data_IF_645074244480
#
_entry.id   IF_645074244480
#
_cell.length_a   1.000
_cell.length_b   1.000
_cell.length_c   1.000
_cell.angle_alpha   90.00
_cell.angle_beta   90.00
_cell.angle_gamma   90.00
#
_symmetry.space_group_name_H-M   'P 1'
#
loop_
_entity.id
_entity.type
_entity.pdbx_description
1 polymer ?
#
# COMPACT_ATOMS: atom_id res chain seq x y z
N UNK A 1 -42.52 16.32 20.70
CA UNK A 1 -41.96 16.78 21.85
C UNK A 1 -42.02 18.00 21.09
N UNK A 2 -41.81 18.79 22.64
CA UNK A 2 -42.00 20.13 23.37
C UNK A 2 -40.99 20.91 23.33
N UNK A 3 -41.16 21.97 22.96
CA UNK A 3 -40.03 23.25 23.09
C UNK A 3 -39.19 22.89 23.76
N UNK A 4 -39.54 22.83 24.68
CA UNK A 4 -39.20 23.03 26.16
C UNK A 4 -38.49 21.53 26.63
N UNK A 5 -38.55 20.28 25.99
CA UNK A 5 -37.86 19.26 25.76
C UNK A 5 -36.44 19.65 24.55
N UNK A 6 -36.36 20.16 24.02
CA UNK A 6 -35.65 20.20 23.05
C UNK A 6 -34.29 21.54 23.79
N UNK A 7 -35.44 22.40 23.80
CA UNK A 7 -34.33 23.03 25.29
C UNK A 7 -33.56 23.06 25.91
N UNK A 8 -33.81 21.46 26.60
CA UNK A 8 -33.69 20.68 28.15
C UNK A 8 -32.43 19.99 27.31
N UNK A 9 -32.63 19.48 26.33
CA UNK A 9 -31.48 18.51 25.47
C UNK A 9 -30.54 19.39 25.14
N UNK A 10 -30.81 20.60 24.68
CA UNK A 10 -29.60 21.88 23.75
C UNK A 10 -29.26 22.10 25.46
N UNK A 11 -29.73 22.30 26.60
CA UNK A 11 -29.22 22.52 27.87
C UNK A 11 -27.98 21.68 28.57
N UNK A 12 -28.50 20.50 28.05
CA UNK A 12 -27.60 19.56 28.09
C UNK A 12 -26.29 18.79 27.53
N UNK A 13 -25.65 19.95 27.32
CA UNK A 13 -23.79 20.66 27.32
C UNK A 13 -22.99 20.87 28.38
N UNK A 14 -22.36 20.25 28.32
CA UNK A 14 -21.11 19.59 29.26
C UNK A 14 -21.24 20.15 30.43
N UNK A 15 -21.67 21.80 30.98
CA UNK A 15 -21.69 22.34 32.26
C UNK A 15 -22.59 21.77 33.17
N UNK A 16 -23.83 21.46 32.94
CA UNK A 16 -24.83 20.27 33.61
C UNK A 16 -23.98 18.98 33.92
N UNK A 17 -23.18 18.46 33.29
CA UNK A 17 -22.86 16.92 33.34
C UNK A 17 -21.53 17.10 34.45
N UNK A 18 -20.89 18.53 34.60
CA UNK A 18 -20.15 18.96 36.12
C UNK A 18 -20.43 19.34 36.76
N UNK A 19 -21.85 19.07 37.24
CA UNK A 19 -22.68 19.19 38.55
C UNK A 19 -22.93 17.89 39.13
N UNK A 20 -23.60 16.44 37.93
CA UNK A 20 -24.13 15.38 38.07
C UNK A 20 -22.60 14.77 38.36
N UNK A 21 -21.67 14.50 38.94
CA UNK A 21 -20.98 13.81 39.59
C UNK A 21 -21.68 12.44 40.07
N UNK A 22 -22.15 11.93 39.10
CA UNK A 22 -22.36 10.17 39.12
C UNK A 22 -20.81 9.89 38.24
N UNK A 23 -20.28 9.49 39.38
CA UNK A 23 -18.54 8.65 38.71
C UNK A 23 -19.29 7.77 37.65
N UNK A 24 -19.04 7.95 36.31
CA UNK A 24 -18.72 7.20 35.55
C UNK A 24 -18.04 6.01 35.62
N UNK A 25 -18.79 5.21 36.03
CA UNK A 25 -17.96 3.25 36.93
C UNK A 25 -17.96 2.71 35.44
N UNK A 26 -17.78 3.41 34.14
CA UNK A 26 -17.00 2.41 33.27
C UNK A 26 -15.98 1.81 33.45
N UNK A 27 -16.30 0.43 32.60
CA UNK A 27 -14.96 -0.08 33.61
C UNK A 27 -14.74 -1.60 32.34
N UNK A 28 -13.81 -2.05 32.30
CA UNK A 28 -13.20 -3.36 30.88
C UNK A 28 -13.04 -4.10 31.27
N UNK A 29 -12.60 -4.31 32.59
CA UNK A 29 -12.60 -5.91 33.68
C UNK A 29 -13.94 -6.16 34.46
N UNK A 30 -14.29 -5.28 35.42
CA UNK A 30 -15.31 -5.52 35.91
C UNK A 30 -16.60 -5.04 35.80
N UNK A 31 -18.13 -5.46 36.02
CA UNK A 31 -18.96 -5.42 36.25
C UNK A 31 -19.72 -4.27 36.99
N UNK A 32 -20.71 -3.43 36.34
CA UNK A 32 -20.84 -2.22 37.83
C UNK A 32 -20.58 -2.27 39.07
N UNK A 33 -21.37 -3.86 39.64
CA UNK A 33 -21.25 -3.74 41.18
C UNK A 33 -20.01 -4.02 41.43
N UNK A 34 -19.15 -4.91 41.33
CA UNK A 34 -17.74 -5.02 41.00
C UNK A 34 -16.64 -3.76 41.42
N UNK A 35 -17.27 -3.00 40.15
CA UNK A 35 -16.12 -1.65 39.86
C UNK A 35 -17.06 -0.71 41.10
N UNK A 36 -17.90 -0.92 41.10
CA UNK A 36 -18.53 -0.01 42.49
C UNK A 36 -17.95 0.17 43.95
N UNK A 37 -17.27 -1.58 44.02
CA UNK A 37 -16.91 -1.68 45.46
C UNK A 37 -14.80 -1.38 45.42
N UNK A 38 -14.45 -0.90 44.20
CA UNK A 38 -13.29 -0.40 44.18
C UNK A 38 -12.94 1.17 44.57
N UNK A 39 -11.85 1.02 44.94
CA UNK A 39 -11.44 2.62 45.48
C UNK A 39 -10.38 3.35 44.95
N UNK A 40 -9.71 4.53 44.71
CA UNK A 40 -8.81 4.67 43.55
C UNK A 40 -7.63 4.16 43.80
N UNK A 41 -6.89 3.23 44.27
CA UNK A 41 -6.06 2.64 45.06
C UNK A 41 -6.03 2.03 44.92
N UNK A 42 -7.15 0.93 43.95
CA UNK A 42 -7.34 -0.25 43.87
C UNK A 42 -7.06 -0.45 42.04
N UNK A 43 -7.60 0.43 41.69
CA UNK A 43 -7.51 0.64 40.73
C UNK A 43 -5.81 1.49 39.92
N UNK A 44 -5.58 2.10 40.89
CA UNK A 44 -3.81 1.74 40.20
C UNK A 44 -3.08 1.26 40.77
N UNK A 45 -3.36 0.23 41.31
CA UNK A 45 -2.48 -0.81 42.35
C UNK A 45 -2.72 -2.07 40.79
N UNK A 46 -4.10 -1.96 40.07
CA UNK A 46 -4.48 -3.06 38.71
C UNK A 46 -3.52 -2.31 38.32
N UNK A 47 -3.63 -1.09 37.90
CA UNK A 47 -2.97 -0.59 36.39
C UNK A 47 -1.39 -0.67 36.61
N UNK A 48 -0.60 -0.42 37.84
CA UNK A 48 0.78 -0.80 38.10
C UNK A 48 1.16 -2.16 37.51
N UNK A 49 0.25 -3.34 38.72
CA UNK A 49 0.70 -4.76 38.45
C UNK A 49 0.36 -5.01 37.02
N UNK A 50 -0.40 -4.55 36.14
CA UNK A 50 -0.43 -4.38 34.46
C UNK A 50 0.64 -4.39 34.03
N UNK A 51 1.23 -2.96 34.41
CA UNK A 51 2.20 -2.66 33.34
C UNK A 51 3.54 -2.91 33.84
N UNK A 52 3.82 -3.38 35.32
CA UNK A 52 5.08 -4.10 35.46
C UNK A 52 4.55 -5.68 34.85
N UNK A 53 3.72 -6.16 34.85
CA UNK A 53 3.45 -7.67 33.88
C UNK A 53 3.85 -7.06 32.46
N UNK A 54 3.64 -6.45 31.73
CA UNK A 54 3.49 -5.84 30.57
C UNK A 54 5.65 -5.29 30.10
N UNK A 55 5.92 -4.67 31.30
CA UNK A 55 7.67 -4.38 30.93
C UNK A 55 8.40 -5.79 30.93
N UNK A 56 8.07 -6.79 31.46
CA UNK A 56 8.57 -7.98 30.70
C UNK A 56 8.61 -8.49 29.49
N UNK A 57 8.06 -8.19 28.46
CA UNK A 57 8.02 -8.15 27.03
C UNK A 57 8.26 -6.79 26.38
N UNK A 58 8.10 -5.75 26.86
CA UNK A 58 8.36 -4.57 26.75
C UNK A 58 9.14 -3.71 27.54
N UNK A 59 10.21 -3.46 27.75
CA UNK A 59 10.86 -3.05 28.98
C UNK A 59 10.95 -1.55 29.35
N UNK A 60 10.42 -0.92 27.75
CA UNK A 60 10.20 0.58 27.52
C UNK A 60 9.07 1.11 27.36
N UNK A 61 8.11 -0.23 27.54
CA UNK A 61 6.71 0.71 27.43
C UNK A 61 6.31 1.71 28.37
N UNK A 62 6.55 2.52 28.94
CA UNK A 62 6.04 3.17 29.77
C UNK A 62 6.90 4.33 29.63
N UNK A 63 8.57 4.22 29.20
CA UNK A 63 9.80 5.46 29.37
C UNK A 63 9.29 6.68 29.16
N UNK A 64 8.72 7.26 28.12
CA UNK A 64 7.87 8.37 27.84
C UNK A 64 6.69 8.70 28.44
N UNK A 65 6.05 7.96 29.38
CA UNK A 65 5.03 8.10 29.85
C UNK A 65 4.42 8.13 31.00
N UNK A 66 5.75 8.03 32.02
CA UNK A 66 5.87 8.09 33.70
C UNK A 66 5.19 9.01 34.14
N UNK A 67 4.82 10.22 34.01
CA UNK A 67 3.85 10.84 34.50
C UNK A 67 2.34 10.05 34.60
N UNK A 68 1.72 9.38 34.35
CA UNK A 68 0.97 8.56 33.76
C UNK A 68 0.44 7.59 35.14
N UNK A 69 2.14 7.67 35.52
CA UNK A 69 2.08 6.23 36.80
C UNK A 69 2.60 6.57 37.91
N UNK A 70 2.31 8.13 37.92
CA UNK A 70 2.79 8.64 39.47
C UNK A 70 2.47 8.69 40.69
N UNK A 71 2.48 8.99 41.43
CA UNK A 71 1.55 8.69 43.04
C UNK A 71 0.82 10.28 42.99
N UNK A 72 1.03 10.90 42.36
CA UNK A 72 0.94 12.69 42.20
C UNK A 72 -0.18 12.55 41.55
N UNK A 73 -0.44 11.29 40.10
CA UNK A 73 -1.60 11.02 39.20
C UNK A 73 -2.77 10.47 40.11
N UNK A 74 -2.67 9.66 41.29
CA UNK A 74 -3.65 9.55 42.32
C UNK A 74 -4.35 11.04 42.64
N UNK A 75 -4.14 12.13 42.95
CA UNK A 75 -4.67 13.17 43.19
C UNK A 75 -5.34 13.93 41.71
N UNK A 76 -4.73 13.59 40.60
CA UNK A 76 -5.36 14.69 39.40
C UNK A 76 -6.81 14.06 38.87
N UNK A 77 -7.54 15.84 38.72
CA UNK A 77 -8.88 15.58 38.20
C UNK A 77 -8.86 15.88 36.53
N UNK A 78 -9.56 15.12 35.34
CA UNK A 78 -9.29 15.46 34.20
C UNK A 78 -9.99 17.11 34.04
N UNK A 79 -11.09 16.53 34.46
CA UNK A 79 -12.19 17.83 34.24
C UNK A 79 -11.81 18.93 34.84
N UNK A 80 -11.06 19.31 35.59
CA UNK A 80 -10.42 20.90 36.20
C UNK A 80 -8.94 21.57 35.75
N UNK A 81 -8.95 20.98 34.81
CA UNK A 81 -7.48 21.08 34.12
C UNK A 81 -7.48 21.69 32.55
N UNK A 82 -7.08 23.18 32.06
CA UNK A 82 -7.24 23.31 31.28
C UNK A 82 -7.22 22.70 30.16
N UNK A 83 -7.06 23.81 29.40
CA UNK A 83 -7.51 23.25 27.66
C UNK A 83 -5.77 22.56 26.97
N UNK A 84 -5.01 23.51 27.47
CA UNK A 84 -3.18 23.00 26.88
C UNK A 84 -2.92 22.25 27.66
N UNK A 85 -2.90 21.88 28.98
CA UNK A 85 -2.69 20.54 30.13
C UNK A 85 -3.30 19.58 29.37
N UNK A 86 -5.07 19.69 28.89
CA UNK A 86 -5.80 18.48 28.38
C UNK A 86 -5.32 18.34 27.28
N UNK A 87 -4.58 19.10 25.91
CA UNK A 87 -4.26 18.84 25.34
C UNK A 87 -3.13 17.53 25.35
N UNK A 88 -2.15 17.95 26.00
CA UNK A 88 -0.48 17.65 26.68
C UNK A 88 -1.09 16.25 26.81
N UNK A 89 -2.31 16.21 27.97
CA UNK A 89 -2.53 14.61 28.00
C UNK A 89 -2.81 13.76 27.52
N UNK A 90 -3.69 14.54 26.23
CA UNK A 90 -4.28 13.81 24.94
C UNK A 90 -2.98 12.90 23.88
N UNK A 91 -2.00 13.81 23.59
CA UNK A 91 -0.84 13.02 23.44
C UNK A 91 0.00 12.45 24.45
N UNK A 92 -0.04 12.47 25.29
CA UNK A 92 0.36 11.46 26.13
C UNK A 92 -0.13 9.86 26.28
N UNK A 93 -1.59 10.19 26.57
CA UNK A 93 -2.43 8.65 26.02
C UNK A 93 -2.22 8.75 24.79
N UNK A 94 -2.38 9.12 23.61
CA UNK A 94 -2.70 8.61 22.50
C UNK A 94 -1.30 8.15 22.59
N UNK A 95 -0.51 7.94 22.70
CA UNK A 95 0.97 7.60 22.74
C UNK A 95 0.79 6.13 23.58
N UNK A 96 1.05 6.19 24.61
CA UNK A 96 0.34 4.79 25.63
C UNK A 96 -0.41 3.64 24.89
N UNK A 97 -1.83 4.55 24.50
CA UNK A 97 -2.94 3.68 23.85
C UNK A 97 -2.09 2.95 22.88
N UNK A 98 -1.58 3.86 21.62
CA UNK A 98 -0.99 3.18 20.62
C UNK A 98 -0.07 2.18 20.73
N UNK A 99 0.64 2.42 21.59
CA UNK A 99 1.58 1.32 22.32
C UNK A 99 1.43 -0.09 22.81
N UNK A 100 -0.20 0.15 23.23
CA UNK A 100 -0.27 -0.97 24.32
C UNK A 100 -1.66 -1.97 23.01
N UNK A 101 -1.53 -1.63 22.12
CA UNK A 101 -2.36 -2.36 21.00
C UNK A 101 -2.06 -3.50 20.94
N UNK A 102 -0.97 -4.00 20.40
CA UNK A 102 -0.14 -5.05 20.07
C UNK A 102 -0.34 -6.25 21.14
N UNK A 103 -0.78 -5.43 22.76
CA UNK A 103 -1.03 -6.47 23.78
C UNK A 103 -2.07 -6.55 23.91
N UNK A 104 -3.21 -6.12 23.60
CA UNK A 104 -4.89 -6.18 23.37
C UNK A 104 -5.61 -7.47 24.37
N UNK A 105 -5.26 -8.31 23.40
CA UNK A 105 -5.35 -9.70 24.26
C UNK A 105 -5.19 -10.21 25.62
N UNK A 106 -3.46 -9.86 26.01
CA UNK A 106 -3.23 -9.86 26.96
C UNK A 106 -4.01 -8.99 28.18
N UNK A 107 -4.08 -9.76 29.46
CA UNK A 107 -4.83 -9.81 30.39
C UNK A 107 -3.91 -8.18 31.30
N UNK A 108 -2.93 -8.39 30.94
CA UNK A 108 -1.87 -7.22 31.85
C UNK A 108 -2.55 -6.01 30.72
N UNK A 109 -2.61 -5.95 29.54
CA UNK A 109 -2.91 -4.69 29.10
C UNK A 109 -4.26 -3.91 29.77
N UNK A 110 -5.16 -5.28 29.41
CA UNK A 110 -6.54 -4.38 30.38
C UNK A 110 -6.41 -3.75 31.50
N UNK A 111 -5.61 -4.57 32.53
CA UNK A 111 -5.21 -3.65 33.52
C UNK A 111 -4.63 -1.97 33.62
N UNK A 112 -3.99 -2.26 32.78
CA UNK A 112 -3.05 -0.93 32.16
C UNK A 112 -4.49 0.00 31.72
N UNK A 113 -5.29 -0.27 30.66
CA UNK A 113 -6.55 0.13 30.39
C UNK A 113 -7.41 0.41 31.36
N UNK A 114 -7.84 -0.26 32.17
CA UNK A 114 -8.81 -0.24 33.30
C UNK A 114 -8.34 1.01 34.11
N UNK A 115 -6.97 1.34 34.50
CA UNK A 115 -6.48 2.38 35.01
C UNK A 115 -6.41 4.16 34.40
N UNK A 116 -6.29 3.80 33.05
CA UNK A 116 -6.54 5.03 31.97
C UNK A 116 -7.67 5.19 32.35
N UNK A 117 -8.81 4.50 31.95
CA UNK A 117 -9.90 4.81 31.86
C UNK A 117 -10.50 5.35 33.34
N UNK A 118 -10.14 4.69 34.30
CA UNK A 118 -10.78 4.96 35.65
C UNK A 118 -9.83 5.92 35.98
N UNK A 119 -8.90 6.60 35.94
CA UNK A 119 -8.10 7.92 36.05
C UNK A 119 -8.37 9.09 35.28
N UNK A 120 -7.96 8.57 34.06
CA UNK A 120 -8.10 9.82 32.83
C UNK A 120 -9.21 9.69 31.92
N UNK A 121 -10.25 8.80 32.14
CA UNK A 121 -11.36 8.96 31.36
C UNK A 121 -11.48 8.76 29.67
N UNK A 122 -10.33 7.74 29.29
CA UNK A 122 -10.00 7.67 27.74
C UNK A 122 -11.21 7.34 27.03
N UNK A 123 -11.84 6.36 27.68
CA UNK A 123 -13.19 6.18 26.89
C UNK A 123 -14.02 7.06 26.71
N UNK A 124 -14.07 8.18 27.25
CA UNK A 124 -15.05 9.58 26.82
C UNK A 124 -13.89 10.44 26.06
N UNK A 125 -12.68 10.37 26.32
CA UNK A 125 -11.96 12.03 25.27
C UNK A 125 -11.04 11.70 24.93
N UNK A 126 -11.25 10.09 24.38
CA UNK A 126 -10.06 9.20 23.61
C UNK A 126 -10.82 8.37 23.39
N UNK A 127 -12.28 8.53 22.46
CA UNK A 127 -12.81 6.98 22.41
C UNK A 127 -13.08 6.79 20.85
N UNK A 128 -12.08 8.07 20.06
CA UNK A 128 -12.10 7.74 18.50
C UNK A 128 -10.51 6.82 18.57
N UNK A 129 -9.42 7.01 19.42
CA UNK A 129 -8.29 6.71 19.01
C UNK A 129 -8.24 5.01 19.83
N UNK A 130 -9.29 5.06 20.68
CA UNK A 130 -9.80 3.69 21.44
C UNK A 130 -9.70 2.66 20.26
N UNK A 131 -10.86 3.29 19.67
CA UNK A 131 -11.56 2.55 18.63
C UNK A 131 -10.37 2.07 17.46
N UNK A 132 -9.97 3.32 16.77
CA UNK A 132 -9.30 3.24 15.57
C UNK A 132 -7.53 1.91 15.93
N UNK A 133 -7.07 2.37 17.64
CA UNK A 133 -5.56 1.64 17.50
C UNK A 133 -6.20 0.14 17.94
N UNK A 134 -7.71 -0.33 18.64
CA UNK A 134 -8.08 -1.90 18.76
C UNK A 134 -9.04 -2.51 18.12
N UNK A 135 -9.06 -1.39 16.50
CA UNK A 135 -10.14 -2.18 15.35
C UNK A 135 -9.15 -3.14 14.87
N UNK A 136 -8.22 -3.63 14.69
CA UNK A 136 -7.62 -4.82 14.31
C UNK A 136 -8.00 -5.83 14.85
N UNK A 137 -8.88 -5.96 16.20
CA UNK A 137 -9.41 -7.00 16.60
C UNK A 137 -11.01 -7.29 16.36
N UNK A 138 -11.75 -6.09 15.66
CA UNK A 138 -12.65 -6.17 15.66
C UNK A 138 -13.64 -7.26 16.03
N UNK A 139 -12.87 -8.58 15.60
CA UNK A 139 -13.96 -9.57 15.75
C UNK A 139 -13.78 -10.34 17.13
N UNK A 140 -13.10 -9.78 17.98
CA UNK A 140 -13.50 -10.27 18.98
C UNK A 140 -14.19 -9.39 20.62
N UNK A 141 -14.80 -10.95 21.08
CA UNK A 141 -15.50 -10.43 22.52
C UNK A 141 -14.69 -9.23 23.11
N UNK A 142 -13.11 -9.25 23.38
CA UNK A 142 -12.49 -7.92 23.93
C UNK A 142 -12.68 -6.80 23.11
N UNK A 143 -12.86 -6.79 22.03
CA UNK A 143 -13.08 -5.60 21.03
C UNK A 143 -14.63 -5.06 21.76
N UNK A 144 -15.77 -5.46 21.40
CA UNK A 144 -17.11 -5.55 21.52
C UNK A 144 -17.08 -4.62 23.15
N UNK A 145 -16.79 -5.83 24.15
CA UNK A 145 -16.61 -5.13 25.32
C UNK A 145 -16.04 -3.77 25.68
N UNK A 146 -14.72 -3.65 25.01
CA UNK A 146 -13.79 -1.97 24.76
C UNK A 146 -15.24 -1.45 23.95
N UNK A 147 -16.17 -1.83 23.02
CA UNK A 147 -16.84 -0.67 22.70
C UNK A 147 -18.05 -0.40 23.51
N UNK A 148 -18.44 -1.51 24.61
CA UNK A 148 -19.18 -0.82 25.21
C UNK A 148 -18.86 0.23 26.15
N UNK A 149 -17.61 0.55 26.47
CA UNK A 149 -17.84 1.37 27.33
C UNK A 149 -17.39 2.62 26.60
N UNK A 150 -17.34 2.93 25.61
CA UNK A 150 -16.70 3.84 24.38
C UNK A 150 -17.76 5.12 24.39
N UNK A 151 -17.43 6.29 24.57
CA UNK A 151 -18.80 7.28 24.66
C UNK A 151 -18.25 8.18 22.78
N UNK A 152 -18.93 7.90 21.90
CA UNK A 152 -18.58 8.63 21.07
C UNK A 152 -19.41 9.93 21.08
N UNK A 153 -18.72 11.16 20.60
CA UNK A 153 -19.74 12.42 20.66
C UNK A 153 -19.62 12.78 19.32
N UNK A 154 -19.23 11.90 18.23
CA UNK A 154 -19.13 12.59 16.26
C UNK A 154 -20.51 11.65 16.00
N UNK A 155 -21.18 11.93 15.06
CA UNK A 155 -22.06 11.53 14.52
C UNK A 155 -21.63 10.58 13.23
N UNK A 156 -20.62 10.33 12.95
CA UNK A 156 -19.86 9.56 12.03
C UNK A 156 -20.00 8.20 12.39
N UNK A 157 -20.10 7.95 14.01
CA UNK A 157 -19.52 6.45 14.98
C UNK A 157 -21.03 6.07 14.87
N UNK A 158 -22.27 6.87 15.02
CA UNK A 158 -23.36 6.25 15.22
C UNK A 158 -23.40 4.79 15.05
N UNK A 159 -23.04 4.67 14.05
CA UNK A 159 -22.98 3.01 13.16
C UNK A 159 -22.93 2.10 14.48
N UNK A 160 -22.07 2.28 15.11
CA UNK A 160 -21.75 1.55 16.05
C UNK A 160 -22.15 1.47 17.72
N UNK A 161 -23.63 2.25 17.44
CA UNK A 161 -24.70 2.21 18.59
C UNK A 161 -25.17 0.96 19.29
N UNK A 162 -25.44 0.26 18.23
CA UNK A 162 -26.05 -1.28 18.64
C UNK A 162 -25.36 -2.18 19.70
N UNK A 163 -23.41 -1.99 18.61
CA UNK A 163 -22.16 -2.82 18.60
C UNK A 163 -22.06 -2.55 20.60
N UNK A 164 -22.06 -0.56 20.54
CA UNK A 164 -21.83 -0.33 21.74
C UNK A 164 -23.29 -0.60 23.35
N UNK A 165 -23.99 -0.89 22.79
CA UNK A 165 -24.61 -1.26 23.64
C UNK A 165 -24.88 -2.80 24.42
N UNK A 166 -24.62 -3.44 22.99
CA UNK A 166 -24.65 -4.91 23.31
C UNK A 166 -23.45 -5.29 23.37
N UNK A 167 -22.03 -4.75 23.53
CA UNK A 167 -20.89 -5.07 23.58
C UNK A 167 -20.36 -6.02 22.73
N UNK A 168 -21.30 -6.46 21.58
CA UNK A 168 -20.84 -7.96 20.24
C UNK A 168 -19.47 -7.21 19.38
N UNK A 169 -18.88 -8.31 19.00
CA UNK A 169 -17.76 -7.95 18.13
C UNK A 169 -18.14 -7.20 16.99
N UNK A 170 -17.64 -6.40 16.35
CA UNK A 170 -18.17 -5.65 14.94
C UNK A 170 -17.63 -7.09 13.78
N UNK A 171 -18.55 -6.99 12.54
CA UNK A 171 -18.08 -7.69 11.79
C UNK A 171 -17.49 -6.32 10.69
N UNK A 172 -16.70 -7.56 10.19
CA UNK A 172 -15.92 -6.68 8.29
C UNK A 172 -17.00 -6.23 7.73
N UNK A 173 -18.11 -7.16 7.12
CA UNK A 173 -18.78 -6.11 6.17
C UNK A 173 -19.95 -5.04 6.96
N UNK A 174 -19.60 -4.82 8.28
CA UNK A 174 -20.48 -3.51 9.02
C UNK A 174 -19.36 -2.86 8.17
N UNK A 175 -17.91 -2.81 8.49
CA UNK A 175 -17.16 -1.82 8.49
C UNK A 175 -17.10 -1.13 7.20
N UNK A 176 -17.45 -2.07 6.37
CA UNK A 176 -17.10 -1.73 4.65
C UNK A 176 -18.45 -1.09 4.14
N UNK A 177 -19.75 -1.58 4.73
CA UNK A 177 -21.35 -1.03 4.19
C UNK A 177 -20.91 0.87 4.65
N UNK A 178 -20.21 0.73 5.55
CA UNK A 178 -19.95 2.16 6.33
C UNK A 178 -19.12 3.37 5.29
N UNK A 179 -18.22 2.69 4.22
CA UNK A 179 -16.83 3.26 3.61
C UNK A 179 -17.94 3.14 1.96
N UNK A 180 -18.70 2.40 1.60
CA UNK A 180 -20.11 2.27 0.69
C UNK A 180 -21.07 3.59 1.16
N UNK A 181 -21.62 3.82 2.10
CA UNK A 181 -22.70 4.51 1.97
C UNK A 181 -22.00 6.02 1.95
N UNK A 182 -23.23 6.63 0.96
CA UNK A 182 -23.16 8.28 0.16
C UNK A 182 -22.19 8.61 1.38
N UNK A 183 -22.97 9.11 2.54
CA UNK A 183 -22.58 10.00 3.32
C UNK A 183 -21.67 9.68 4.35
N UNK A 184 -20.33 8.94 4.19
CA UNK A 184 -20.02 8.47 4.99
C UNK A 184 -18.57 8.15 4.21
N UNK A 185 -17.63 9.45 4.60
CA UNK A 185 -16.45 9.44 3.83
C UNK A 185 -15.52 9.17 4.88
N UNK A 186 -15.19 9.30 6.13
CA UNK A 186 -14.31 9.12 7.19
C UNK A 186 -13.62 7.69 7.83
N UNK A 187 -14.10 7.03 7.62
CA UNK A 187 -13.13 5.78 8.20
C UNK A 187 -11.96 5.56 7.74
N UNK A 188 -11.77 5.82 5.97
CA UNK A 188 -10.37 5.33 5.71
C UNK A 188 -9.48 6.37 5.69
N UNK A 189 -9.51 7.97 5.26
CA UNK A 189 -8.94 8.68 6.32
C UNK A 189 -8.84 8.85 7.66
N UNK A 190 -9.43 8.44 8.09
CA UNK A 190 -9.32 8.23 9.71
C UNK A 190 -8.09 6.99 10.00
N UNK A 191 -8.41 6.19 9.43
CA UNK A 191 -7.51 4.76 9.79
C UNK A 191 -6.13 5.27 9.16
N UNK A 192 -5.74 5.74 7.66
CA UNK A 192 -5.02 6.28 7.38
C UNK A 192 -4.01 7.61 8.02
N UNK A 193 -4.45 8.14 8.91
CA UNK A 193 -4.08 9.59 9.33
C UNK A 193 -3.92 8.08 10.49
N UNK A 194 -4.36 7.51 11.30
CA UNK A 194 -3.64 6.82 12.26
C UNK A 194 -2.56 6.48 12.09
N UNK A 195 -2.45 5.63 11.27
CA UNK A 195 -1.09 4.79 11.14
C UNK A 195 0.07 5.80 11.14
N UNK A 196 -0.22 7.16 10.21
CA UNK A 196 0.83 8.36 10.15
C UNK A 196 1.05 8.57 11.35
N UNK A 197 0.07 9.05 12.34
CA UNK A 197 0.28 9.66 13.55
C UNK A 197 0.71 8.18 14.31
N UNK A 198 0.73 6.97 14.42
CA UNK A 198 1.33 6.30 15.30
C UNK A 198 3.05 6.05 15.05
N UNK A 199 3.27 6.09 13.75
CA UNK A 199 4.81 6.54 13.04
C UNK A 199 5.45 7.33 13.60
N UNK A 200 4.86 8.71 13.77
CA UNK A 200 5.27 9.30 14.43
C UNK A 200 5.60 9.79 16.09
N UNK A 201 4.37 9.48 16.57
CA UNK A 201 4.16 9.13 18.05
C UNK A 201 4.81 8.19 19.17
N UNK A 202 5.19 6.89 18.16
CA UNK A 202 5.48 5.56 18.58
C UNK A 202 7.14 5.53 18.00
N UNK A 203 7.48 5.37 17.04
CA UNK A 203 8.62 5.44 16.46
C UNK A 203 8.46 4.69 15.29
N UNK A 204 9.42 4.82 14.49
CA UNK A 204 9.55 3.48 12.83
C UNK A 204 9.68 2.36 13.54
N UNK A 205 11.18 2.28 14.93
CA UNK A 205 11.43 0.78 15.11
C UNK A 205 9.96 -0.06 15.62
N UNK A 206 9.32 0.69 16.56
CA UNK A 206 8.32 0.38 17.52
C UNK A 206 7.13 -0.24 16.32
N UNK A 207 7.02 0.85 15.28
CA UNK A 207 5.79 -0.06 14.62
C UNK A 207 6.11 -0.79 13.52
N UNK A 208 7.36 -0.69 13.12
CA UNK A 208 8.15 -2.12 12.11
C UNK A 208 7.92 -3.06 13.01
N UNK A 209 8.46 -3.64 14.39
CA UNK A 209 8.27 -4.80 15.43
C UNK A 209 6.78 -5.35 15.75
N UNK A 210 5.98 -4.42 16.12
CA UNK A 210 4.95 -4.36 16.95
C UNK A 210 3.66 -4.45 16.60
N UNK A 211 3.25 -3.63 15.18
CA UNK A 211 2.34 -3.34 15.06
C UNK A 211 1.31 -4.25 13.64
N UNK A 212 2.24 -5.17 13.41
CA UNK A 212 1.62 -6.30 12.41
C UNK A 212 0.24 -6.10 12.27
N UNK A 213 -0.50 -6.93 13.18
CA UNK A 213 -1.78 -6.18 13.13
C UNK A 213 -2.61 -5.53 12.56
N UNK A 214 -2.51 -4.39 12.35
CA UNK A 214 -2.48 -2.82 12.08
C UNK A 214 -2.47 -2.91 10.98
N UNK A 215 -1.52 -3.19 10.24
CA UNK A 215 -0.87 -3.55 8.82
C UNK A 215 -1.97 -4.48 7.98
N UNK A 216 -1.75 -6.00 8.55
CA UNK A 216 -2.57 -7.00 8.26
C UNK A 216 -3.81 -6.59 8.13
N UNK A 217 -4.74 -5.78 9.09
CA UNK A 217 -6.03 -5.45 9.21
C UNK A 217 -6.73 -4.63 8.00
N UNK A 218 -5.29 -3.78 8.07
CA UNK A 218 -5.74 -2.38 7.11
C UNK A 218 -5.77 -2.73 5.41
N UNK A 219 -4.79 -3.54 5.39
CA UNK A 219 -4.73 -4.39 3.97
C UNK A 219 -5.73 -5.31 3.83
N UNK A 220 -6.09 -6.66 4.28
CA UNK A 220 -7.39 -6.93 4.56
C UNK A 220 -8.54 -6.41 4.27
N UNK A 221 -8.66 -5.29 5.02
CA UNK A 221 -10.07 -4.56 4.80
C UNK A 221 -9.84 -4.01 3.81
N UNK A 222 -9.15 -3.13 3.25
CA UNK A 222 -9.26 -2.28 1.42
C UNK A 222 -9.80 -3.63 0.56
N UNK A 223 -9.05 -5.03 0.89
CA UNK A 223 -8.77 -5.98 -0.05
C UNK A 223 -10.58 -6.16 -0.25
N UNK A 224 -11.37 -6.45 1.03
CA UNK A 224 -12.78 -6.82 1.03
C UNK A 224 -13.34 -5.65 0.64
N UNK A 225 -12.88 -4.58 1.12
CA UNK A 225 -13.62 -2.90 0.46
C UNK A 225 -13.67 -2.96 -1.12
N UNK A 226 -12.85 -3.74 -1.53
CA UNK A 226 -12.38 -3.78 -3.08
C UNK A 226 -13.26 -4.57 -3.44
N UNK A 227 -13.70 -5.70 -3.66
CA UNK A 227 -14.27 -7.20 -3.36
C UNK A 227 -15.11 -6.90 -4.58
N UNK A 228 -16.08 -6.09 -4.24
CA UNK A 228 -17.42 -5.80 -4.79
C UNK A 228 -17.41 -4.70 -6.39
N UNK A 229 -16.50 -4.83 -7.12
CA UNK A 229 -16.30 -4.24 -8.32
C UNK A 229 -17.10 -3.27 -8.99
N UNK A 230 -18.45 -3.77 -8.29
CA UNK A 230 -19.88 -3.07 -8.60
C UNK A 230 -20.02 -1.46 -8.02
N UNK A 231 -19.19 -1.53 -6.80
CA UNK A 231 -19.37 -0.62 -6.32
C UNK A 231 -17.47 0.65 -5.77
N UNK A 232 -16.79 -0.39 -6.17
CA UNK A 232 -15.77 0.36 -6.86
C UNK A 232 -15.96 1.86 -7.86
N UNK A 233 -15.79 3.46 -7.51
CA UNK A 233 -16.03 4.21 -8.23
C UNK A 233 -14.68 5.43 -8.01
N UNK A 234 -14.70 6.36 -8.83
CA UNK A 234 -13.79 7.40 -8.49
C UNK A 234 -13.17 7.79 -7.21
N UNK A 235 -14.64 8.47 -6.76
CA UNK A 235 -14.42 8.70 -4.82
C UNK A 235 -14.09 7.92 -3.93
N UNK A 236 -13.96 6.35 -3.74
CA UNK A 236 -13.60 5.76 -3.54
C UNK A 236 -12.34 5.74 -3.78
N UNK A 237 -12.17 5.36 -4.97
CA UNK A 237 -10.67 5.34 -5.58
C UNK A 237 -9.74 6.62 -5.29
N UNK A 238 -10.01 7.90 -5.13
CA UNK A 238 -9.88 8.97 -4.36
C UNK A 238 -9.42 8.43 -2.84
N UNK A 239 -10.28 8.32 -1.91
CA UNK A 239 -9.93 8.19 -0.70
C UNK A 239 -8.94 7.20 -0.40
N UNK A 240 -8.88 5.83 -1.22
CA UNK A 240 -7.71 4.44 -0.82
C UNK A 240 -6.46 5.56 -1.72
N UNK A 241 -5.87 5.70 -2.60
CA UNK A 241 -4.78 6.81 -2.59
C UNK A 241 -4.17 7.51 -1.97
N UNK A 242 -4.47 8.00 -1.10
CA UNK A 242 -3.44 8.72 0.04
C UNK A 242 -3.04 7.56 0.65
N UNK A 243 -3.71 7.03 1.20
CA UNK A 243 -3.39 5.36 1.84
C UNK A 243 -2.05 4.42 1.44
N UNK A 244 -2.38 4.47 0.09
CA UNK A 244 -1.15 3.72 -1.26
C UNK A 244 0.17 4.64 -1.09
N UNK A 245 -0.36 5.99 -1.34
CA UNK A 245 1.05 6.74 -1.75
C UNK A 245 1.80 6.78 -0.53
N UNK A 246 1.43 7.41 0.84
CA UNK A 246 1.77 7.15 2.09
C UNK A 246 2.44 5.98 2.50
N UNK A 247 1.75 4.63 2.03
CA UNK A 247 2.70 3.31 2.76
C UNK A 247 3.62 2.70 1.96
N UNK A 248 3.73 2.71 0.57
CA UNK A 248 4.67 2.62 -0.61
C UNK A 248 5.72 3.65 -0.05
N UNK A 249 6.04 4.82 0.19
CA UNK A 249 6.73 5.86 0.80
C UNK A 249 7.42 5.34 2.13
N UNK A 250 6.99 4.85 2.73
CA UNK A 250 7.15 3.95 4.31
C UNK A 250 8.03 3.79 3.93
N UNK A 251 9.05 3.74 5.36
CA UNK A 251 10.45 3.08 5.89
C UNK A 251 9.98 1.99 6.52
N UNK A 252 9.13 1.75 6.74
CA UNK A 252 8.48 0.48 7.55
C UNK A 252 8.02 -1.18 7.08
N UNK A 253 8.81 -1.85 6.66
CA UNK A 253 8.13 -3.02 5.48
C UNK A 253 7.18 -3.24 6.17
N UNK A 254 6.49 -3.90 7.22
CA UNK A 254 5.17 -4.50 6.87
C UNK A 254 3.86 -3.63 6.23
N UNK A 255 4.45 -2.30 6.69
CA UNK A 255 3.55 -1.20 5.82
C UNK A 255 3.44 -1.52 4.24
N UNK A 256 4.68 -0.74 4.08
CA UNK A 256 4.51 -1.20 2.46
C UNK A 256 4.49 -2.34 1.99
N UNK A 257 4.49 -3.20 2.44
CA UNK A 257 3.69 -4.71 2.07
C UNK A 257 2.05 -4.52 1.63
N UNK A 258 1.65 -4.21 3.17
CA UNK A 258 -0.08 -3.51 3.18
C UNK A 258 -0.27 -2.45 1.69
N UNK A 259 1.05 -1.65 1.69
CA UNK A 259 0.50 -0.73 0.42
C UNK A 259 0.24 -1.15 -0.87
N UNK A 260 1.11 -2.65 -1.03
CA UNK A 260 1.71 -2.91 -2.79
C UNK A 260 0.25 -3.95 -2.60
N UNK A 261 0.14 -4.77 -1.69
CA UNK A 261 -1.26 -5.29 -1.50
C UNK A 261 -2.57 -4.70 -2.42
N UNK A 262 -2.84 -3.57 -1.27
CA UNK A 262 -3.91 -2.87 -1.87
C UNK A 262 -3.62 -2.17 -3.13
N UNK A 263 -2.59 -1.85 -3.85
CA UNK A 263 -2.00 -1.52 -5.07
C UNK A 263 -2.10 -2.64 -6.07
N UNK A 264 -1.98 -4.03 -5.46
CA UNK A 264 -2.01 -5.28 -6.60
C UNK A 264 -3.65 -5.08 -6.76
N UNK A 265 -4.53 -5.13 -5.58
CA UNK A 265 -6.14 -5.57 -5.35
C UNK A 265 -6.82 -3.96 -6.28
N UNK A 266 -6.28 -2.74 -6.59
CA UNK A 266 -6.38 -1.64 -6.91
C UNK A 266 -6.60 -2.10 -8.76
N UNK A 267 -5.36 -2.57 -9.28
CA UNK A 267 -5.31 -2.78 -10.92
C UNK A 267 -5.97 -3.79 -11.33
N UNK A 268 -6.14 -4.88 -10.52
CA UNK A 268 -7.16 -6.32 -10.91
C UNK A 268 -8.88 -5.51 -10.48
N UNK A 269 -8.81 -4.82 -9.81
CA UNK A 269 -10.28 -4.48 -10.42
C UNK A 269 -11.02 -3.68 -10.93
N UNK A 270 -10.28 -2.53 -11.08
CA UNK A 270 -10.12 -1.46 -11.92
C UNK A 270 -9.46 -0.84 -12.90
N UNK A 271 -9.48 0.13 -13.88
CA UNK A 271 -8.45 0.54 -14.54
C UNK A 271 -8.54 2.05 -14.23
N UNK A 272 -7.02 2.19 -14.12
CA UNK A 272 -6.43 3.50 -13.05
C UNK A 272 -5.90 4.51 -14.48
N UNK A 273 -6.10 5.63 -14.10
CA UNK A 273 -5.62 6.86 -15.00
C UNK A 273 -4.34 6.63 -15.01
N UNK A 274 -3.53 6.92 -16.50
CA UNK A 274 -2.47 6.51 -16.42
C UNK A 274 -1.24 7.62 -15.31
N UNK A 275 -1.69 9.38 -15.63
CA UNK A 275 -0.80 9.16 -14.15
C UNK A 275 -0.56 8.79 -12.74
N UNK A 276 -1.84 8.08 -12.43
CA UNK A 276 -1.66 7.03 -11.15
C UNK A 276 -0.82 6.50 -11.38
N UNK A 277 -0.61 5.56 -12.16
CA UNK A 277 -0.15 4.27 -12.91
C UNK A 277 1.11 4.47 -12.29
N UNK A 278 1.90 5.88 -13.25
CA UNK A 278 3.15 6.42 -13.73
C UNK A 278 3.59 6.63 -12.38
N UNK A 279 2.41 7.29 -11.39
CA UNK A 279 3.21 7.40 -10.27
C UNK A 279 3.30 6.43 -9.16
N UNK A 280 2.71 5.36 -8.99
CA UNK A 280 2.71 4.37 -8.32
C UNK A 280 3.97 3.60 -8.66
N UNK A 281 3.91 3.13 -9.97
CA UNK A 281 5.46 2.76 -10.76
C UNK A 281 6.67 3.43 -10.24
N UNK A 282 6.76 4.83 -9.99
CA UNK A 282 7.51 5.42 -10.07
C UNK A 282 7.87 5.24 -8.20
N UNK A 283 6.92 4.99 -7.40
CA UNK A 283 7.39 4.88 -6.14
C UNK A 283 7.66 2.98 -5.79
N UNK A 284 7.37 2.80 -6.22
CA UNK A 284 7.56 0.98 -6.43
C UNK A 284 9.19 1.18 -6.67
N UNK A 285 9.46 1.38 -7.91
CA UNK A 285 11.06 1.12 -8.77
C UNK A 285 11.78 2.44 -7.93
N UNK A 286 11.64 3.22 -7.95
CA UNK A 286 12.78 4.57 -7.59
C UNK A 286 13.62 4.02 -6.48
N UNK A 287 12.93 3.24 -5.06
CA UNK A 287 13.45 3.58 -3.82
C UNK A 287 13.86 1.60 -3.65
N UNK A 288 13.85 0.65 -4.88
CA UNK A 288 14.17 -0.39 -4.31
C UNK A 288 15.32 -1.01 -3.39
N UNK A 289 14.61 -1.50 -2.36
CA UNK A 289 16.09 -2.35 -2.08
C UNK A 289 16.26 -3.97 -1.61
N UNK A 290 16.82 -4.41 -1.89
CA UNK A 290 17.29 -5.87 -1.79
C UNK A 290 15.77 -6.81 -0.80
N UNK A 291 15.70 -5.73 0.27
CA UNK A 291 15.07 -6.55 1.48
C UNK A 291 13.45 -6.53 0.80
N UNK A 292 13.16 -6.33 -0.04
CA UNK A 292 11.43 -5.83 -0.60
C UNK A 292 11.49 -5.95 -2.24
N UNK A 293 11.99 -6.27 -2.76
CA UNK A 293 12.56 -6.08 -4.25
C UNK A 293 11.90 -7.10 -5.08
N UNK A 294 11.45 -8.35 -4.52
CA UNK A 294 10.76 -9.14 -5.28
C UNK A 294 9.16 -9.11 -4.96
N UNK A 295 8.97 -8.38 -3.92
CA UNK A 295 7.21 -8.19 -3.68
C UNK A 295 7.10 -6.87 -4.56
N UNK A 296 7.39 -6.22 -4.67
CA UNK A 296 7.89 -4.61 -5.39
C UNK A 296 8.12 -5.25 -6.97
N UNK A 297 8.70 -6.00 -7.91
CA UNK A 297 8.87 -6.79 -9.02
C UNK A 297 7.40 -7.27 -8.95
N UNK A 298 6.60 -8.20 -8.84
CA UNK A 298 5.89 -8.85 -9.09
C UNK A 298 4.35 -7.25 -8.63
N UNK A 299 4.27 -6.32 -7.66
CA UNK A 299 3.46 -5.97 -8.39
C UNK A 299 3.82 -5.23 -9.21
N UNK A 300 4.98 -4.74 -9.59
CA UNK A 300 4.93 -3.89 -10.78
C UNK A 300 4.32 -4.89 -11.85
N UNK A 301 4.93 -6.14 -12.66
CA UNK A 301 4.71 -7.12 -13.31
C UNK A 301 2.73 -6.91 -13.54
N UNK A 302 2.73 -7.50 -12.35
CA UNK A 302 1.32 -7.14 -12.36
C UNK A 302 0.28 -6.22 -12.73
N UNK A 303 0.90 -4.74 -12.36
CA UNK A 303 0.54 -3.58 -12.91
C UNK A 303 0.32 -3.30 -14.36
N UNK A 304 1.87 -3.92 -14.58
CA UNK A 304 1.66 -3.56 -16.08
C UNK A 304 0.65 -4.89 -17.14
N UNK A 305 0.52 -5.74 -16.15
CA UNK A 305 -0.27 -7.29 -17.18
C UNK A 305 -1.19 -6.55 -17.47
N UNK A 306 -1.92 -6.12 -15.62
CA UNK A 306 -3.78 -5.83 -16.05
C UNK A 306 -4.32 -4.53 -15.94
N UNK A 307 -3.08 -3.81 -16.58
CA UNK A 307 -3.39 -2.17 -16.66
C UNK A 307 -2.69 -1.53 -18.36
N UNK A 308 -3.42 -0.91 -18.87
CA UNK A 308 -2.52 -0.26 -20.41
C UNK A 308 -1.55 0.80 -20.14
N UNK A 309 -0.34 0.35 -19.73
CA UNK A 309 0.80 0.77 -19.14
C UNK A 309 1.93 0.75 -20.51
N UNK A 310 1.98 2.26 -21.32
CA UNK A 310 2.66 1.96 -22.27
C UNK A 310 4.17 2.60 -21.94
N UNK A 311 4.59 2.93 -21.28
CA UNK A 311 5.72 3.55 -20.41
C UNK A 311 6.12 3.56 -19.16
N UNK A 312 7.54 2.83 -18.81
CA UNK A 312 8.26 3.08 -17.51
C UNK A 312 8.66 4.15 -17.34
N UNK A 313 8.64 4.60 -15.76
CA UNK A 313 9.24 6.22 -15.46
C UNK A 313 11.01 5.64 -15.53
N UNK A 314 11.67 6.31 -16.57
CA UNK A 314 12.70 6.55 -16.99
C UNK A 314 13.86 6.23 -16.01
N UNK A 315 13.43 7.43 -14.94
CA UNK A 315 14.90 7.93 -14.16
C UNK A 315 14.60 6.75 -12.96
N UNK A 316 13.68 5.98 -12.72
CA UNK A 316 13.37 4.88 -11.96
C UNK A 316 14.05 3.60 -12.34
N UNK A 317 13.76 3.33 -13.65
CA UNK A 317 14.83 2.16 -14.33
C UNK A 317 16.13 2.36 -14.26
N UNK A 318 16.24 3.64 -14.62
CA UNK A 318 17.79 3.71 -14.83
C UNK A 318 18.35 3.65 -13.06
N UNK A 319 17.82 3.81 -11.87
CA UNK A 319 18.01 3.99 -10.81
C UNK A 319 18.41 2.35 -10.46
N UNK A 320 17.44 1.39 -10.87
CA UNK A 320 17.15 0.20 -11.19
C UNK A 320 18.41 -0.74 -11.84
N UNK A 321 19.11 0.31 -12.36
CA UNK A 321 19.99 -0.41 -13.07
C UNK A 321 21.20 -0.14 -12.30
N UNK A 322 21.52 0.89 -11.96
CA UNK A 322 22.59 1.35 -10.99
C UNK A 322 22.96 0.22 -9.57
N UNK A 323 21.53 -0.37 -9.20
CA UNK A 323 21.64 -0.92 -8.30
C UNK A 323 21.17 -2.22 -8.28
N UNK A 324 21.40 -2.95 -9.84
CA UNK A 324 21.41 -4.22 -10.58
C UNK A 324 22.08 -5.36 -9.67
N UNK A 325 23.44 -5.22 -8.91
CA UNK A 325 24.13 -6.07 -8.23
C UNK A 325 23.78 -6.19 -6.73
N UNK A 326 23.12 -4.95 -6.29
CA UNK A 326 22.39 -4.96 -4.96
C UNK A 326 21.08 -5.48 -4.94
N UNK A 327 20.64 -5.59 -5.80
CA UNK A 327 19.06 -6.02 -5.97
C UNK A 327 19.12 -7.62 -6.53
N UNK A 328 20.59 -8.05 -7.10
CA UNK A 328 19.97 -9.15 -7.79
C UNK A 328 19.23 -9.32 -8.68
N UNK A 329 19.54 -8.46 -9.71
CA UNK A 329 18.27 -7.97 -10.46
C UNK A 329 17.78 -9.28 -11.53
N UNK A 330 19.05 -9.00 -12.48
CA UNK A 330 19.02 -10.35 -13.44
C UNK A 330 18.83 -11.30 -13.19
N UNK A 331 19.16 -12.10 -12.40
CA UNK A 331 18.62 -13.75 -11.93
C UNK A 331 17.26 -13.63 -11.41
N UNK A 332 16.51 -12.62 -10.57
CA UNK A 332 15.44 -12.29 -10.42
C UNK A 332 14.81 -12.19 -11.97
N UNK A 333 14.95 -11.32 -12.79
CA UNK A 333 13.84 -11.37 -14.11
C UNK A 333 14.41 -12.57 -14.66
N UNK A 334 15.21 -13.02 -14.89
CA UNK A 334 15.34 -14.34 -15.64
C UNK A 334 14.35 -15.41 -14.53
N UNK A 335 14.30 -15.43 -13.30
CA UNK A 335 13.49 -16.22 -12.57
C UNK A 335 11.86 -15.92 -13.08
N UNK A 336 11.79 -14.95 -12.78
CA UNK A 336 10.11 -14.09 -13.41
C UNK A 336 9.99 -14.81 -14.46
N UNK A 337 10.48 -14.82 -15.99
CA UNK A 337 10.20 -14.98 -17.36
C UNK A 337 9.73 -16.18 -17.59
N UNK A 338 10.78 -17.26 -16.43
CA UNK A 338 10.15 -18.75 -16.39
C UNK A 338 9.12 -19.40 -15.65
N UNK A 339 8.66 -18.64 -14.87
CA UNK A 339 7.57 -18.66 -13.47
C UNK A 339 6.62 -17.63 -14.35
N UNK A 340 6.04 -16.81 -14.92
CA UNK A 340 5.24 -15.95 -15.18
C UNK A 340 5.22 -15.24 -16.36
N UNK A 341 4.16 -14.68 -16.83
CA UNK A 341 4.01 -14.18 -18.31
C UNK A 341 4.42 -12.80 -17.59
N UNK A 342 5.52 -12.08 -18.23
CA UNK A 342 6.00 -11.25 -18.25
C UNK A 342 6.26 -9.63 -19.46
N UNK A 343 5.56 -10.57 -20.33
CA UNK A 343 5.94 -9.75 -21.51
C UNK A 343 5.31 -8.20 -21.31
N UNK A 344 4.16 -7.77 -20.92
CA UNK A 344 4.06 -6.38 -20.57
C UNK A 344 4.69 -5.56 -20.31
N UNK A 345 5.46 -6.15 -19.19
CA UNK A 345 6.54 -5.62 -18.50
C UNK A 345 7.51 -5.49 -19.05
N UNK A 346 8.73 -6.29 -19.44
CA UNK A 346 9.70 -6.93 -20.23
C UNK A 346 9.98 -5.99 -21.29
N UNK A 347 8.47 -5.81 -22.16
CA UNK A 347 9.00 -4.92 -23.48
C UNK A 347 8.82 -3.81 -23.58
N UNK A 348 8.03 -3.21 -22.23
CA UNK A 348 8.31 -1.44 -21.98
C UNK A 348 9.89 -1.57 -21.17
N UNK A 349 10.20 -2.40 -20.29
CA UNK A 349 11.24 -2.52 -19.85
C UNK A 349 12.47 -1.88 -21.08
N UNK A 350 12.47 -2.95 -21.44
CA UNK A 350 13.77 -3.15 -23.34
C UNK A 350 13.82 -1.60 -23.69
N UNK A 351 12.03 -1.26 -24.08
CA UNK A 351 11.66 0.07 -25.21
C UNK A 351 12.56 1.35 -24.23
N UNK A 352 12.60 1.27 -22.74
CA UNK A 352 12.95 2.63 -21.53
C UNK A 352 14.01 2.46 -21.84
N UNK A 353 15.02 1.02 -21.99
CA UNK A 353 16.30 0.81 -21.33
C UNK A 353 17.21 1.35 -22.93
N UNK A 354 16.73 0.79 -24.32
CA UNK A 354 16.97 1.10 -25.21
C UNK A 354 16.91 3.32 -25.58
N UNK A 355 15.97 3.52 -25.67
CA UNK A 355 15.64 5.11 -25.05
C UNK A 355 16.84 5.56 -24.80
N UNK A 356 17.35 5.06 -23.27
CA UNK A 356 18.21 5.44 -22.51
C UNK A 356 19.67 4.83 -23.01
N UNK A 357 19.95 4.26 -23.69
CA UNK A 357 20.95 3.95 -24.28
C UNK A 357 21.98 4.85 -24.88
N UNK A 358 21.04 5.91 -25.57
CA UNK A 358 21.16 6.85 -26.60
C UNK A 358 20.89 8.05 -26.28
N UNK A 359 20.48 8.35 -25.22
CA UNK A 359 20.39 9.24 -24.74
C UNK A 359 21.23 9.61 -23.16
N UNK A 360 22.15 8.80 -22.47
CA UNK A 360 22.29 8.69 -21.26
C UNK A 360 24.18 8.70 -21.52
N UNK A 361 24.87 9.81 -21.25
CA UNK A 361 25.96 10.48 -21.31
C UNK A 361 27.04 9.89 -20.27
N UNK A 362 26.45 9.23 -19.41
CA UNK A 362 27.58 9.19 -18.13
C UNK A 362 28.15 6.91 -18.64
N UNK A 363 29.06 7.25 -18.66
CA UNK A 363 29.61 5.89 -19.03
C UNK A 363 29.67 4.62 -18.35
N UNK A 364 29.63 4.70 -17.02
CA UNK A 364 29.01 3.75 -15.80
C UNK A 364 27.62 3.07 -16.01
N UNK A 365 26.87 4.15 -16.18
CA UNK A 365 25.36 4.05 -16.48
C UNK A 365 25.50 2.92 -17.47
N UNK A 366 25.48 3.38 -18.89
CA UNK A 366 25.24 3.24 -19.95
C UNK A 366 25.79 1.58 -20.39
N UNK A 367 27.58 1.33 -19.85
CA UNK A 367 27.71 0.00 -19.36
C UNK A 367 26.92 -0.67 -18.06
N UNK A 368 26.40 -0.20 -17.42
CA UNK A 368 25.15 -1.03 -16.75
C UNK A 368 23.96 -1.34 -17.47
N UNK A 369 23.50 -0.09 -18.41
CA UNK A 369 22.09 -0.26 -19.22
C UNK A 369 22.89 -1.38 -20.14
N UNK A 370 22.97 -1.67 -21.03
CA UNK A 370 23.99 -2.64 -22.08
C UNK A 370 24.28 -4.10 -21.52
N UNK A 371 24.53 -4.07 -19.74
CA UNK A 371 24.71 -5.46 -19.26
C UNK A 371 23.41 -6.41 -18.91
N UNK A 372 22.44 -5.45 -18.35
CA UNK A 372 21.22 -5.50 -18.20
C UNK A 372 20.40 -6.12 -19.05
N UNK A 373 20.65 -5.11 -20.52
CA UNK A 373 19.36 -5.10 -21.99
C UNK A 373 20.28 -6.67 -21.94
N UNK A 374 21.64 -6.72 -22.34
CA UNK A 374 22.48 -7.90 -23.18
C UNK A 374 21.91 -9.43 -22.52
N UNK A 375 22.31 -8.78 -20.81
CA UNK A 375 21.39 -10.23 -20.37
C UNK A 375 20.30 -10.64 -20.18
N UNK A 376 19.41 -9.87 -19.76
CA UNK A 376 17.80 -9.78 -19.89
C UNK A 376 17.12 -10.25 -21.20
N UNK A 377 17.99 -10.32 -22.54
CA UNK A 377 17.30 -10.54 -23.91
C UNK A 377 17.96 -12.25 -23.85
N UNK A 378 17.27 -13.07 -23.04
CA UNK A 378 17.98 -14.59 -23.14
C UNK A 378 16.63 -15.14 -24.12
N UNK A 379 17.63 -15.64 -24.65
CA UNK A 379 17.24 -16.55 -26.25
C UNK A 379 15.85 -17.83 -25.58
N UNK A 380 16.66 -18.41 -24.81
CA UNK A 380 15.68 -19.43 -24.03
C UNK A 380 14.30 -19.16 -23.56
N UNK A 381 14.74 -18.13 -23.12
CA UNK A 381 13.00 -17.84 -22.38
C UNK A 381 12.10 -16.54 -22.79
N UNK A 382 12.38 -16.50 -23.98
CA UNK A 382 11.66 -15.33 -24.60
C UNK A 382 11.11 -16.01 -25.22
N UNK A 383 9.60 -15.49 -25.24
CA UNK A 383 8.43 -16.28 -26.06
C UNK A 383 8.07 -14.96 -27.31
N UNK A 384 7.63 -15.79 -28.37
CA UNK A 384 7.24 -14.65 -29.66
C UNK A 384 6.65 -12.87 -29.43
N UNK A 385 5.67 -13.22 -28.17
CA UNK A 385 5.03 -11.87 -28.20
C UNK A 385 6.00 -10.39 -27.56
N UNK A 386 6.73 -11.53 -26.67
CA UNK A 386 7.97 -10.26 -26.24
C UNK A 386 9.21 -10.30 -27.79
N UNK A 387 9.85 -10.65 -28.61
CA UNK A 387 10.24 -10.83 -29.69
C UNK A 387 9.77 -9.96 -30.44
N UNK A 388 8.23 -9.84 -30.95
CA UNK A 388 7.62 -8.90 -31.53
C UNK A 388 7.49 -7.35 -30.79
N UNK A 389 7.53 -7.44 -29.72
CA UNK A 389 7.68 -6.41 -29.00
C UNK A 389 8.81 -5.64 -28.95
N UNK A 390 9.95 -6.35 -28.77
CA UNK A 390 11.59 -5.78 -28.84
C UNK A 390 11.62 -5.13 -30.40
N UNK A 391 11.21 -5.92 -31.70
CA UNK A 391 11.42 -5.39 -32.51
C UNK A 391 10.79 -4.44 -33.45
N UNK A 392 9.52 -4.31 -32.75
CA UNK A 392 8.82 -2.72 -32.84
C UNK A 392 9.58 -1.60 -31.90
N UNK A 393 10.01 -2.10 -30.51
CA UNK A 393 10.61 -0.72 -29.88
C UNK A 393 12.07 -0.48 -30.82
N UNK A 394 12.67 -1.79 -31.21
CA UNK A 394 14.03 -1.11 -31.83
C UNK A 394 13.68 -0.58 -33.37
N UNK A 395 12.76 -0.83 -34.07
CA UNK A 395 12.35 -0.22 -35.52
C UNK A 395 11.81 1.36 -35.06
N UNK A 396 11.14 1.35 -33.81
CA UNK A 396 10.46 3.05 -33.47
C UNK A 396 11.73 3.64 -33.16
N UNK A 397 12.74 3.07 -32.16
CA UNK A 397 13.90 3.47 -31.90
C UNK A 397 14.47 4.39 -33.23
N UNK A 398 14.71 3.81 -34.38
CA UNK A 398 15.55 4.01 -35.54
C UNK A 398 14.88 4.94 -36.34
N UNK A 399 13.12 5.09 -36.08
CA UNK A 399 12.33 6.34 -36.96
C UNK A 399 12.62 7.31 -35.73
N UNK A 400 12.80 7.74 -34.61
CA UNK A 400 12.62 8.35 -33.52
C UNK A 400 14.01 9.46 -33.93
N UNK A 401 15.11 8.28 -34.33
CA UNK A 401 16.55 9.11 -34.81
C UNK A 401 17.26 9.08 -36.03
N UNK A 402 16.54 9.57 -37.34
CA UNK A 402 17.16 9.40 -38.55
C UNK A 402 18.46 9.69 -38.83
N UNK A 403 19.03 10.89 -38.53
CA UNK A 403 20.47 11.24 -38.70
C UNK A 403 21.08 10.76 -37.70
N UNK A 404 21.03 9.49 -37.20
CA UNK A 404 21.82 8.92 -35.88
C UNK A 404 23.56 8.19 -36.89
N UNK A 405 24.57 8.72 -36.17
CA UNK A 405 26.08 8.51 -36.87
C UNK A 405 26.45 7.72 -36.38
N UNK A 406 26.39 6.66 -35.32
CA UNK A 406 26.44 5.86 -34.16
C UNK A 406 25.66 5.12 -34.41
N UNK A 407 26.12 3.48 -35.28
CA UNK A 407 25.48 2.22 -34.99
C UNK A 407 25.15 1.84 -33.41
N UNK A 408 24.11 0.62 -33.89
CA UNK A 408 24.06 -0.20 -32.52
C UNK A 408 25.53 -0.91 -31.95
N UNK A 409 25.25 -1.08 -30.50
CA UNK A 409 26.68 -1.58 -30.15
C UNK A 409 26.46 -3.13 -30.61
N UNK A 410 28.07 -3.07 -31.04
CA UNK A 410 28.39 -4.76 -31.80
C UNK A 410 27.78 -5.78 -31.14
N UNK A 411 28.01 -5.68 -29.80
CA UNK A 411 27.58 -6.94 -28.85
C UNK A 411 25.87 -6.99 -28.60
N UNK A 412 24.88 -6.04 -28.69
CA UNK A 412 23.66 -5.75 -29.12
C UNK A 412 22.93 -6.10 -30.17
N UNK A 413 23.83 -6.04 -31.25
CA UNK A 413 23.62 -6.22 -32.60
C UNK A 413 23.81 -7.66 -32.64
N UNK A 414 24.88 -8.35 -32.36
CA UNK A 414 24.84 -10.23 -32.27
C UNK A 414 23.62 -10.70 -31.44
N UNK A 415 23.04 -9.98 -30.43
CA UNK A 415 21.93 -10.52 -29.78
C UNK A 415 20.94 -10.47 -30.09
N UNK A 416 20.48 -9.41 -30.94
CA UNK A 416 19.07 -9.17 -31.83
C UNK A 416 19.58 -10.21 -33.03
N UNK A 417 20.52 -10.52 -34.00
CA UNK A 417 20.49 -11.16 -34.99
C UNK A 417 20.13 -12.16 -34.60
N UNK A 418 20.76 -13.10 -33.13
CA UNK A 418 19.98 -14.32 -32.97
C UNK A 418 18.95 -14.52 -32.63
N UNK A 419 18.15 -13.51 -31.43
CA UNK A 419 16.76 -13.18 -31.60
C UNK A 419 15.71 -12.98 -32.89
N UNK A 420 16.46 -12.59 -34.00
CA UNK A 420 15.49 -12.60 -35.30
C UNK A 420 15.71 -13.78 -35.86
N UNK A 421 17.05 -14.45 -35.82
CA UNK A 421 16.92 -15.92 -36.39
C UNK A 421 16.14 -16.95 -35.50
N UNK A 422 16.32 -16.97 -34.11
CA UNK A 422 15.36 -17.84 -33.23
C UNK A 422 13.60 -17.34 -33.99
N UNK A 423 13.32 -16.54 -33.72
CA UNK A 423 11.99 -16.04 -34.19
C UNK A 423 11.75 -15.48 -35.51
N UNK A 424 12.32 -15.78 -36.69
CA UNK A 424 12.13 -15.44 -37.86
C UNK A 424 10.58 -15.33 -38.49
N UNK A 425 9.65 -15.87 -38.23
CA UNK A 425 8.63 -15.78 -38.71
C UNK A 425 7.81 -14.52 -38.32
N UNK A 426 8.00 -14.16 -36.68
CA UNK A 426 7.95 -13.25 -36.69
C UNK A 426 8.30 -11.87 -36.72
N UNK A 427 9.70 -11.86 -36.55
CA UNK A 427 10.50 -10.90 -37.46
C UNK A 427 9.89 -10.79 -38.80
N UNK A 428 9.44 -11.72 -39.41
CA UNK A 428 9.10 -11.27 -40.86
C UNK A 428 8.11 -10.43 -40.37
N UNK A 429 6.43 -11.02 -40.23
CA UNK A 429 5.62 -10.01 -39.89
C UNK A 429 5.99 -8.48 -39.46
N UNK A 430 6.51 -8.25 -38.42
CA UNK A 430 7.31 -7.11 -37.85
C UNK A 430 7.35 -6.35 -39.46
N UNK A 431 8.71 -7.06 -40.09
CA UNK A 431 9.07 -6.47 -41.02
C UNK A 431 8.40 -6.04 -42.09
N UNK A 432 7.48 -6.97 -42.86
CA UNK A 432 6.24 -6.60 -43.65
C UNK A 432 5.53 -5.47 -43.10
N UNK A 433 5.31 -5.45 -42.07
CA UNK A 433 4.01 -4.15 -41.77
C UNK A 433 5.21 -2.65 -41.55
N UNK A 434 6.53 -2.63 -40.82
CA UNK A 434 7.72 -1.60 -40.92
C UNK A 434 8.19 -1.40 -42.44
N UNK A 435 8.33 -2.27 -43.34
CA UNK A 435 8.53 -2.08 -44.32
C UNK A 435 7.28 -1.17 -45.75
N UNK A 436 5.67 -1.54 -45.20
CA UNK A 436 4.89 -0.89 -45.84
C UNK A 436 4.82 0.92 -45.27
N UNK A 437 5.48 0.78 -43.94
CA UNK A 437 5.53 2.17 -43.38
C UNK A 437 7.01 2.98 -44.05
N UNK A 438 7.98 2.43 -43.92
CA UNK A 438 9.27 2.80 -44.21
C UNK A 438 10.50 1.79 -44.46
N UNK A 439 10.43 1.61 -45.74
CA UNK A 439 11.62 0.41 -45.78
C UNK A 439 12.82 0.93 -45.76
N UNK A 440 13.43 2.40 -45.78
CA UNK A 440 14.62 2.72 -45.28
C UNK A 440 15.28 2.23 -44.11
N UNK A 441 14.19 2.31 -42.70
CA UNK A 441 14.46 2.38 -41.46
C UNK A 441 14.36 0.49 -41.35
N UNK A 442 14.15 -0.62 -41.96
CA UNK A 442 13.83 -1.42 -42.05
C UNK A 442 15.74 -2.20 -42.81
N UNK A 443 16.04 -1.50 -43.89
CA UNK A 443 17.28 -1.42 -45.03
C UNK A 443 18.41 -1.30 -43.62
N UNK A 444 17.82 -0.28 -43.07
CA UNK A 444 19.27 -0.10 -41.76
C UNK A 444 19.54 -0.85 -40.30
N UNK A 445 18.04 -1.11 -40.27
CA UNK A 445 18.00 -2.18 -39.10
C UNK A 445 18.75 -3.49 -39.55
N UNK A 446 18.54 -4.00 -41.13
CA UNK A 446 19.42 -4.89 -41.31
C UNK A 446 20.69 -5.00 -41.30
N UNK A 447 21.33 -3.75 -41.77
CA UNK A 447 22.69 -3.73 -42.16
C UNK A 447 23.10 -3.49 -40.81
N UNK A 448 22.85 -2.54 -39.80
CA UNK A 448 23.49 -2.83 -38.27
C UNK A 448 23.23 -3.76 -37.53
N UNK A 449 22.50 -4.80 -38.23
CA UNK A 449 22.44 -6.18 -37.42
C UNK A 449 23.04 -7.40 -37.99
N UNK A 450 24.04 -7.06 -39.12
CA UNK A 450 24.44 -7.78 -40.07
C UNK A 450 23.49 -9.15 -40.41
N UNK A 451 22.46 -8.64 -40.51
CA UNK A 451 21.25 -9.82 -40.59
C UNK A 451 20.85 -10.04 -42.34
N UNK A 452 21.37 -11.19 -42.93
CA UNK A 452 21.83 -10.95 -44.73
C UNK A 452 20.31 -11.61 -45.39
N UNK A 453 20.09 -11.21 -46.46
CA UNK A 453 18.56 -11.91 -47.24
C UNK A 453 18.12 -13.36 -47.47
N UNK A 454 19.65 -14.03 -47.39
CA UNK A 454 18.76 -15.33 -47.10
C UNK A 454 18.45 -15.75 -46.34
N UNK A 455 18.71 -15.64 -44.31
CA UNK A 455 18.14 -15.46 -43.47
C UNK A 455 16.96 -15.14 -42.64
N UNK A 456 16.32 -14.75 -43.51
CA UNK A 456 14.82 -14.29 -44.04
C UNK A 456 13.97 -15.45 -44.58
N UNK A 457 12.91 -15.31 -44.37
CA UNK A 457 12.43 -15.97 -44.81
C UNK A 457 11.88 -15.26 -45.96
N UNK A 458 11.66 -15.81 -47.53
CA UNK A 458 11.48 -15.27 -48.62
C UNK A 458 9.68 -14.09 -48.83
N UNK A 459 10.17 -12.68 -49.23
CA UNK A 459 8.82 -12.33 -48.62
C UNK A 459 7.73 -12.86 -48.94
N UNK A 460 6.47 -12.87 -48.61
CA UNK A 460 5.02 -13.33 -48.54
C UNK A 460 4.71 -12.64 -49.64
N UNK A 461 4.50 -13.11 -51.01
CA UNK A 461 4.10 -12.86 -52.30
C UNK A 461 2.53 -11.88 -51.66
N UNK A 462 2.51 -10.77 -52.01
CA UNK A 462 1.35 -10.12 -51.47
C UNK A 462 -0.08 -10.70 -52.09
N UNK A 463 -0.75 -11.37 -51.37
CA UNK A 463 -2.10 -11.71 -51.26
C UNK A 463 -2.34 -12.71 -49.97
N UNK A 464 -2.48 -12.18 -49.03
CA UNK A 464 -3.72 -12.20 -48.12
C UNK A 464 -3.28 -11.22 -46.57
N UNK A 465 -3.30 -10.52 -46.71
CA UNK A 465 -3.22 -9.21 -45.56
C UNK A 465 -4.59 -9.45 -45.12
N UNK A 466 -5.86 -9.75 -45.87
CA UNK A 466 -6.98 -9.84 -45.49
C UNK A 466 -7.69 -10.76 -44.64
N UNK A 467 -6.64 -12.28 -44.49
CA UNK A 467 -6.50 -13.42 -44.05
C UNK A 467 -5.80 -13.02 -42.28
N UNK A 468 -4.81 -12.60 -42.37
CA UNK A 468 -4.28 -12.46 -40.87
C UNK A 468 -4.55 -12.01 -40.14
N UNK A 469 -4.89 -10.28 -40.54
CA UNK A 469 -5.69 -9.85 -39.83
C UNK A 469 -7.41 -10.37 -39.14
N UNK A 470 -8.12 -11.63 -39.67
CA UNK A 470 -9.22 -12.10 -38.57
C UNK A 470 -8.88 -12.86 -38.00
N UNK A 471 -7.61 -13.74 -37.26
CA UNK A 471 -7.25 -14.45 -36.42
C UNK A 471 -7.13 -13.33 -35.05
N UNK A 472 -6.95 -12.19 -35.14
CA UNK A 472 -6.57 -11.57 -33.77
C UNK A 472 -7.78 -11.07 -33.37
N UNK A 473 -9.19 -10.52 -34.33
CA UNK A 473 -10.39 -10.14 -33.36
C UNK A 473 -11.48 -10.87 -33.54
N UNK A 474 -11.02 -12.37 -33.03
CA UNK A 474 -12.28 -13.20 -32.68
C UNK A 474 -11.49 -14.06 -31.66
N UNK A 475 -10.79 -13.76 -30.61
CA UNK A 475 -10.72 -14.10 -29.46
C UNK A 475 -10.63 -13.41 -27.84
N UNK A 476 -11.67 -12.20 -28.12
CA UNK A 476 -12.59 -11.65 -27.27
C UNK A 476 -14.07 -11.71 -27.72
N UNK A 477 -14.85 -12.36 -27.24
CA UNK A 477 -16.18 -12.37 -26.96
C UNK A 477 -16.66 -12.77 -25.80
#
# INVERSE_FOLDING_TARGET
>A
MTSLELQLKRLKVPESQVLAVERDRSSLLFDAKEAAGLGRKDFYNIGQKGLAQLKKFDNDIDSYERGLWEKSSLNFNRTMVDKEENSELNDSLARMITRLAPYFHHHACKQVLEWLIYKYQIHRFNAEILFLAYLPYHASNSFGRMLSILKFTKPEFHFLDEFCKTGSPVPMNVLIRVCHANNSHFLIPMLSSFLVNAIQTVGDDYCEKRMHASYTFFAGFMVNLLDDVSKVNNQLIARIMPYVGIALKSKILPFKYAGMVVAAQLVTVTSLAPEVLANILKLLLLKMRGTWVDVALDTVILICQTQKVSELPRKAILKLVRKREELNLVPKLHKLMMDYDVTAFMVNFWDTLLDALFKESDKEQLSGIMEVLTQTLNLEGMVEEQAVGLFNSLLSYMESDPERSEPLPQVLSQHIRAIVIRFSTAFDIVRAKWSVRDQSIVDRFLKECHIEAYELIPELPGADLYQVLRCSDAQNL
#
